data_IF_357826803425
#
_entry.id   IF_357826803425
#
_cell.length_a   1.000
_cell.length_b   1.000
_cell.length_c   1.000
_cell.angle_alpha   90.00
_cell.angle_beta   90.00
_cell.angle_gamma   90.00
#
_symmetry.space_group_name_H-M   'P 1'
#
loop_
_entity.id
_entity.type
_entity.pdbx_description
1 polymer ?
#
# COMPACT_ATOMS: atom_id res chain seq x y z
N UNK A 1 -6.98 -8.48 -7.17
CA UNK A 1 -6.95 -7.28 -8.42
C UNK A 1 -7.80 -6.35 -8.37
N UNK A 2 -9.19 -6.35 -8.39
CA UNK A 2 -10.46 -5.34 -8.23
C UNK A 2 -10.00 -4.10 -7.22
N UNK A 3 -9.80 -4.91 -6.29
CA UNK A 3 -10.00 -4.00 -4.81
C UNK A 3 -8.92 -2.77 -4.71
N UNK A 4 -7.89 -2.91 -5.66
CA UNK A 4 -6.29 -1.53 -5.95
C UNK A 4 -6.97 -1.15 -6.83
N UNK A 5 -7.93 -1.76 -7.58
CA UNK A 5 -7.93 -0.77 -9.33
C UNK A 5 -9.05 0.74 -8.51
N UNK A 6 -10.18 -0.28 -7.45
CA UNK A 6 -10.77 0.68 -6.86
C UNK A 6 -10.37 1.22 -5.90
N UNK A 7 -9.60 1.70 -5.02
CA UNK A 7 -9.08 2.35 -4.30
C UNK A 7 -8.43 3.84 -5.20
N UNK A 8 -7.74 3.14 -6.34
CA UNK A 8 -7.02 4.38 -7.24
C UNK A 8 -8.23 5.12 -8.47
N UNK A 9 -9.35 4.39 -8.12
CA UNK A 9 -10.21 5.01 -9.08
C UNK A 9 -10.62 6.78 -8.66
N UNK A 10 -11.52 7.41 -9.21
CA UNK A 10 -12.37 8.87 -8.80
C UNK A 10 -12.97 8.73 -7.57
N UNK A 11 -13.74 7.23 -7.50
CA UNK A 11 -14.72 7.39 -6.76
C UNK A 11 -13.74 6.78 -5.13
N UNK A 12 -12.48 6.02 -5.34
CA UNK A 12 -12.05 5.56 -3.96
C UNK A 12 -11.02 6.73 -3.80
N UNK A 13 -10.71 7.99 -4.20
CA UNK A 13 -9.81 8.73 -3.68
C UNK A 13 -10.75 9.89 -3.59
N UNK A 14 -12.35 9.88 -4.13
CA UNK A 14 -12.89 10.69 -3.29
C UNK A 14 -13.89 10.59 -1.67
N UNK A 15 -13.77 8.71 -1.78
CA UNK A 15 -13.92 8.77 -1.07
C UNK A 15 -12.52 8.98 0.52
N UNK A 16 -11.49 8.87 0.04
CA UNK A 16 -10.79 8.81 1.00
C UNK A 16 -10.31 10.70 1.12
N UNK A 17 -10.87 11.24 0.17
CA UNK A 17 -10.88 12.92 0.44
C UNK A 17 -11.55 13.40 1.41
N UNK A 18 -13.11 12.66 1.48
CA UNK A 18 -14.48 12.82 2.59
C UNK A 18 -13.90 11.87 3.57
N UNK A 19 -12.82 11.26 3.77
CA UNK A 19 -12.09 10.61 5.18
C UNK A 19 -11.21 11.96 5.30
N UNK A 20 -10.61 12.30 4.77
CA UNK A 20 -9.42 13.47 5.16
C UNK A 20 -10.28 14.93 5.92
N UNK A 21 -11.37 15.28 5.11
CA UNK A 21 -12.28 16.13 5.27
C UNK A 21 -13.08 15.92 6.94
N UNK A 22 -13.87 14.57 7.11
CA UNK A 22 -14.11 14.54 8.13
C UNK A 22 -12.88 14.61 9.43
N UNK A 23 -11.84 13.69 9.65
CA UNK A 23 -10.89 13.72 10.25
C UNK A 23 -10.50 15.05 10.62
N UNK A 24 -10.44 15.85 9.57
CA UNK A 24 -10.01 17.24 9.86
C UNK A 24 -10.87 18.07 10.89
N UNK A 25 -11.84 17.82 10.63
CA UNK A 25 -13.03 18.72 11.26
C UNK A 25 -13.45 17.91 12.69
N UNK A 26 -12.83 16.46 12.93
CA UNK A 26 -12.93 15.94 14.30
C UNK A 26 -11.34 16.79 14.86
N UNK A 27 -10.48 16.45 14.18
CA UNK A 27 -8.83 16.98 14.84
C UNK A 27 -8.97 18.37 15.67
N UNK A 28 -9.76 19.38 14.85
CA UNK A 28 -9.93 20.43 14.93
C UNK A 28 -11.13 20.79 16.23
N UNK A 29 -11.49 19.98 16.64
CA UNK A 29 -13.08 19.98 17.76
C UNK A 29 -14.07 20.61 17.26
N UNK A 30 -14.09 20.58 15.98
CA UNK A 30 -15.44 21.30 15.07
C UNK A 30 -17.28 20.66 15.54
N UNK A 31 -17.35 21.53 16.05
CA UNK A 31 -19.22 20.77 16.75
C UNK A 31 -20.22 20.33 15.76
N UNK A 32 -19.81 20.55 14.62
CA UNK A 32 -20.16 20.09 13.03
C UNK A 32 -19.80 18.93 12.90
N UNK A 33 -18.42 18.08 13.05
CA UNK A 33 -17.90 17.35 12.24
C UNK A 33 -18.86 16.17 12.96
N UNK A 34 -19.51 15.44 13.81
CA UNK A 34 -20.66 14.55 13.53
C UNK A 34 -21.78 14.67 12.26
N UNK A 35 -22.17 16.26 12.03
CA UNK A 35 -23.14 16.87 11.05
C UNK A 35 -22.17 16.39 9.13
N UNK A 36 -20.90 16.48 9.43
CA UNK A 36 -20.25 16.41 8.22
C UNK A 36 -20.42 15.09 8.23
N UNK A 37 -19.84 14.46 8.94
CA UNK A 37 -19.42 12.77 9.26
C UNK A 37 -20.70 11.94 8.23
N UNK A 38 -22.45 12.39 9.13
CA UNK A 38 -23.61 11.93 8.60
C UNK A 38 -23.76 12.55 7.52
N UNK A 39 -23.44 13.67 6.78
CA UNK A 39 -23.83 13.99 5.79
C UNK A 39 -23.30 13.26 4.73
N UNK A 40 -22.16 12.83 4.97
CA UNK A 40 -21.32 12.21 3.48
C UNK A 40 -21.63 10.78 3.57
N UNK A 41 -21.41 10.36 4.59
CA UNK A 41 -21.91 8.87 4.81
C UNK A 41 -23.27 8.13 3.89
N UNK A 42 -24.40 9.50 3.98
CA UNK A 42 -26.01 9.17 3.90
C UNK A 42 -25.88 8.14 2.62
N UNK A 43 -26.54 7.23 2.95
CA UNK A 43 -26.75 6.78 1.42
C UNK A 43 -27.19 7.49 0.27
N UNK A 44 -28.04 8.58 0.24
CA UNK A 44 -28.72 9.78 -0.63
C UNK A 44 -27.73 10.60 -1.15
N UNK A 45 -26.51 10.79 -0.55
CA UNK A 45 -25.39 11.83 -0.93
C UNK A 45 -24.67 11.29 -2.28
N UNK A 46 -25.07 12.20 -3.19
CA UNK A 46 -25.21 12.18 -4.44
C UNK A 46 -23.00 12.69 -4.45
N UNK A 47 -22.52 11.84 -5.06
CA UNK A 47 -20.88 11.56 -5.02
C UNK A 47 -21.09 12.53 -6.86
N UNK A 48 -21.50 12.24 -7.89
CA UNK A 48 -21.79 12.95 -9.15
C UNK A 48 -20.54 14.14 -9.22
N UNK A 49 -21.35 15.25 -8.73
CA UNK A 49 -20.68 16.34 -8.84
C UNK A 49 -19.80 16.82 -8.62
N UNK A 50 -18.73 15.81 -7.34
CA UNK A 50 -17.40 15.91 -6.67
C UNK A 50 -16.67 14.66 -8.06
N UNK A 51 -17.16 13.57 -8.10
CA UNK A 51 -16.60 12.71 -9.26
C UNK A 51 -16.29 13.99 -10.76
N UNK A 52 -17.35 14.19 -10.70
CA UNK A 52 -16.69 15.15 -12.35
C UNK A 52 -15.85 16.18 -12.09
N UNK A 53 -15.98 16.88 -10.99
CA UNK A 53 -14.82 18.01 -10.67
C UNK A 53 -13.31 17.26 -10.39
N UNK A 54 -13.40 16.22 -9.98
CA UNK A 54 -12.10 15.93 -9.56
C UNK A 54 -11.54 15.43 -11.15
N UNK A 55 -12.09 15.15 -11.95
CA UNK A 55 -11.69 14.66 -13.62
C UNK A 55 -11.66 15.99 -14.50
N UNK A 56 -12.35 17.18 -14.25
CA UNK A 56 -12.35 17.97 -15.05
C UNK A 56 -11.21 19.12 -14.35
N UNK A 57 -10.42 18.79 -13.12
CA UNK A 57 -9.99 20.43 -12.66
C UNK A 57 -8.97 19.93 -11.87
N UNK A 58 -8.68 18.56 -11.06
CA UNK A 58 -8.10 17.67 -10.22
C UNK A 58 -8.03 17.98 -9.01
N UNK A 59 -9.20 18.60 -8.95
CA UNK A 59 -9.47 18.80 -7.41
C UNK A 59 -11.10 18.56 -6.82
N UNK A 60 -11.10 18.00 -5.88
CA UNK A 60 -13.11 17.61 -5.93
C UNK A 60 -12.93 18.57 -4.27
N UNK A 61 -12.17 18.94 -3.64
CA UNK A 61 -12.56 19.55 -1.97
C UNK A 61 -13.24 20.90 -2.16
N UNK A 62 -13.19 21.65 -3.43
CA UNK A 62 -14.35 22.54 -3.40
C UNK A 62 -15.54 22.11 -3.78
N UNK A 63 -15.88 20.67 -4.31
CA UNK A 63 -17.22 20.56 -4.87
C UNK A 63 -17.58 19.67 -3.56
N UNK A 64 -16.92 18.81 -2.97
CA UNK A 64 -17.20 17.94 -1.98
C UNK A 64 -17.65 19.22 -0.68
N UNK A 65 -16.96 20.21 -0.18
CA UNK A 65 -17.38 21.04 0.51
C UNK A 65 -19.23 22.06 0.52
N UNK A 66 -19.10 22.32 -1.02
CA UNK A 66 -20.11 22.43 -1.57
C UNK A 66 -21.47 21.50 -1.47
N UNK A 67 -21.42 20.46 -1.69
CA UNK A 67 -22.48 19.89 -1.69
C UNK A 67 -22.63 19.21 -0.36
N UNK A 68 -21.36 19.38 0.79
CA UNK A 68 -21.92 18.41 1.70
C UNK A 68 -22.22 20.04 2.85
N UNK A 69 -22.27 21.17 2.16
CA UNK A 69 -22.58 22.55 2.66
C UNK A 69 -21.14 23.23 3.72
N UNK A 70 -20.62 22.88 3.31
CA UNK A 70 -19.36 23.34 4.01
C UNK A 70 -18.56 24.39 3.76
N UNK A 71 -18.81 24.85 2.51
CA UNK A 71 -17.89 25.66 1.44
C UNK A 71 -17.59 26.47 2.29
N UNK A 72 -17.72 27.82 3.55
CA UNK A 72 -18.36 28.44 4.20
C UNK A 72 -16.64 28.32 4.64
N UNK A 73 -15.96 27.15 4.74
CA UNK A 73 -15.17 26.87 6.32
C UNK A 73 -13.93 26.62 6.12
N UNK A 74 -13.13 28.00 6.11
CA UNK A 74 -11.72 28.32 5.66
C UNK A 74 -10.57 27.06 6.33
N UNK A 75 -10.78 26.32 7.00
CA UNK A 75 -9.75 25.58 7.85
C UNK A 75 -9.94 24.11 7.02
N UNK A 76 -10.92 23.66 6.39
CA UNK A 76 -11.74 22.64 5.22
C UNK A 76 -11.09 22.96 4.44
N UNK A 77 -10.81 23.73 3.22
CA UNK A 77 -10.95 24.72 2.11
C UNK A 77 -9.66 24.17 1.96
N UNK A 78 -8.36 24.24 2.70
CA UNK A 78 -6.71 23.64 2.26
C UNK A 78 -6.92 22.17 1.62
N UNK A 79 -6.16 23.16 0.29
CA UNK A 79 -5.56 22.16 -0.94
C UNK A 79 -4.94 20.50 0.00
N UNK A 80 -3.73 21.15 1.01
CA UNK A 80 -3.06 19.55 1.47
C UNK A 80 -3.73 18.58 2.05
N UNK A 81 -5.47 18.82 2.29
CA UNK A 81 -6.28 17.46 1.92
C UNK A 81 -6.68 16.73 1.26
N UNK A 82 -5.88 17.01 0.14
CA UNK A 82 -5.71 16.42 -0.99
C UNK A 82 -4.32 15.74 -1.04
N UNK A 83 -3.45 15.91 -0.46
CA UNK A 83 -2.05 15.12 -0.13
C UNK A 83 -2.64 13.90 1.01
N UNK A 84 -3.48 14.30 1.94
CA UNK A 84 -3.70 13.46 2.97
C UNK A 84 -4.65 12.36 2.76
N UNK A 85 -5.51 12.86 1.36
CA UNK A 85 -6.19 11.86 1.23
C UNK A 85 -5.47 10.81 0.09
N UNK A 86 -4.42 11.18 -0.73
CA UNK A 86 -3.41 10.00 -1.45
C UNK A 86 -2.88 9.37 -0.36
N UNK A 87 -2.27 9.65 1.08
CA UNK A 87 -1.71 9.18 1.77
C UNK A 87 -2.97 7.78 2.30
N UNK A 88 -3.94 8.29 2.26
CA UNK A 88 -4.88 6.94 2.71
C UNK A 88 -4.82 6.27 1.90
N UNK A 89 -5.52 6.26 0.86
CA UNK A 89 -5.29 5.38 -0.86
C UNK A 89 -3.94 4.62 -0.81
N UNK A 90 -2.74 5.37 -0.39
CA UNK A 90 -1.60 4.76 -0.24
C UNK A 90 -1.26 3.74 0.85
N UNK A 91 -2.27 3.67 1.65
CA UNK A 91 -1.88 3.01 2.82
C UNK A 91 -3.05 2.11 2.53
N UNK A 92 -4.52 1.97 2.25
CA UNK A 92 -5.24 0.83 1.87
C UNK A 92 -4.47 -0.11 0.62
N UNK A 93 -4.13 0.63 -0.10
CA UNK A 93 -3.47 0.19 -1.40
C UNK A 93 -2.12 -0.87 -1.01
N UNK A 94 -1.20 -0.55 0.40
CA UNK A 94 -0.39 -1.24 0.68
C UNK A 94 -0.41 -2.06 1.60
N UNK A 95 -1.29 -1.73 1.94
CA UNK A 95 -2.27 -2.84 2.84
C UNK A 95 -2.77 -4.33 2.16
N UNK A 96 -3.29 -4.07 1.25
CA UNK A 96 -3.80 -4.92 -0.57
C UNK A 96 -3.17 -5.60 -0.84
N UNK A 97 -1.79 -4.71 -1.03
CA UNK A 97 -0.57 -5.73 -2.24
C UNK A 97 0.30 -6.43 -0.28
N UNK A 98 0.09 -5.98 0.74
CA UNK A 98 0.57 -7.20 1.45
C UNK A 98 -0.12 -8.25 1.74
N UNK A 99 -1.08 -8.44 1.93
CA UNK A 99 -1.93 -9.27 1.66
C UNK A 99 -1.60 -10.14 0.81
N UNK A 100 -1.57 -9.52 -0.76
CA UNK A 100 -1.36 -10.67 -1.86
C UNK A 100 0.08 -11.69 -1.87
N UNK A 101 1.05 -10.20 -1.62
CA UNK A 101 2.13 -10.90 -1.06
C UNK A 101 2.51 -11.74 -0.08
N UNK A 102 1.76 -11.77 1.26
CA UNK A 102 1.41 -13.25 2.11
C UNK A 102 1.18 -14.10 1.48
N UNK A 103 0.23 -14.23 0.94
CA UNK A 103 -0.19 -15.78 -0.08
C UNK A 103 1.23 -15.95 -0.86
N UNK A 104 1.77 -15.49 -1.37
CA UNK A 104 3.13 -15.43 -2.30
C UNK A 104 3.96 -16.17 -1.13
N UNK A 105 4.47 -16.10 0.08
CA UNK A 105 4.77 -16.37 1.33
C UNK A 105 4.58 -17.36 1.63
N UNK A 106 3.27 -17.91 2.17
CA UNK A 106 2.66 -18.74 2.39
C UNK A 106 2.72 -20.04 1.60
N UNK A 107 2.82 -19.68 0.59
CA UNK A 107 2.98 -20.88 -0.74
C UNK A 107 4.98 -21.33 -0.98
N UNK A 108 5.45 -19.74 -0.77
CA UNK A 108 7.11 -19.89 -0.85
C UNK A 108 7.43 -21.22 0.37
N UNK A 109 6.66 -20.88 1.68
CA UNK A 109 7.07 -21.62 2.38
C UNK A 109 6.38 -23.00 3.16
N UNK A 110 5.64 -23.13 1.96
CA UNK A 110 4.77 -24.78 1.65
C UNK A 110 6.00 -25.17 0.73
N UNK A 111 6.15 -24.75 -0.66
CA UNK A 111 7.33 -25.39 -1.38
C UNK A 111 8.65 -25.35 -0.39
N UNK A 112 8.93 -24.46 0.12
CA UNK A 112 10.49 -24.77 0.71
C UNK A 112 10.14 -25.85 1.69
N UNK A 113 9.23 -26.46 2.61
CA UNK A 113 9.06 -27.34 3.15
C UNK A 113 9.35 -28.63 2.88
N UNK A 114 8.46 -28.97 1.48
CA UNK A 114 8.24 -29.95 1.04
C UNK A 114 9.33 -30.27 0.12
N UNK A 115 10.61 -29.32 -0.25
CA UNK A 115 11.54 -29.69 -0.69
C UNK A 115 13.03 -29.29 -0.32
N UNK A 116 12.61 -29.50 1.18
CA UNK A 116 13.60 -28.93 2.28
C UNK A 116 15.04 -29.95 1.90
N UNK A 117 14.93 -31.36 1.67
CA UNK A 117 15.83 -32.27 1.59
C UNK A 117 16.60 -32.35 0.19
N UNK A 118 15.70 -31.04 -1.13
CA UNK A 118 16.24 -31.06 -2.51
C UNK A 118 17.60 -30.03 -2.21
N UNK A 119 18.07 -29.49 -3.46
CA UNK A 119 19.15 -28.33 -3.98
C UNK A 119 18.01 -27.29 -3.58
N UNK A 120 17.01 -27.53 -4.10
CA UNK A 120 15.71 -26.44 -4.98
C UNK A 120 15.20 -26.02 -3.47
N UNK A 121 15.46 -26.43 -2.65
CA UNK A 121 15.01 -26.13 -1.40
C UNK A 121 15.96 -24.79 -0.56
N UNK A 122 17.16 -24.53 -1.29
CA UNK A 122 18.03 -23.37 -0.89
C UNK A 122 17.53 -22.97 -1.72
N UNK A 123 17.23 -22.65 -3.07
CA UNK A 123 17.00 -21.48 -3.79
C UNK A 123 15.62 -21.33 -3.04
N UNK A 124 14.42 -22.18 -3.31
CA UNK A 124 13.28 -21.33 -2.42
C UNK A 124 13.11 -20.59 -1.41
N UNK A 125 13.75 -21.28 -0.24
CA UNK A 125 14.15 -20.71 0.62
C UNK A 125 15.06 -19.47 0.86
N UNK A 126 15.93 -18.80 -0.08
CA UNK A 126 16.21 -17.52 -0.31
C UNK A 126 15.36 -16.58 -0.96
N UNK A 127 13.90 -17.12 -1.81
CA UNK A 127 13.01 -16.40 -2.57
C UNK A 127 12.17 -16.28 -0.89
N UNK A 128 11.46 -17.18 -0.27
CA UNK A 128 10.69 -17.00 1.08
C UNK A 128 11.71 -15.77 1.90
N UNK A 129 12.82 -16.01 2.05
CA UNK A 129 13.37 -15.27 3.20
C UNK A 129 13.90 -13.69 2.60
N UNK A 130 13.23 -12.94 0.75
CA UNK A 130 13.49 -12.00 0.16
C UNK A 130 11.79 -11.73 -0.05
N UNK A 131 10.95 -12.30 0.45
CA UNK A 131 9.54 -12.06 0.22
C UNK A 131 9.06 -11.39 1.59
N UNK A 132 9.16 -12.64 2.30
CA UNK A 132 9.60 -11.71 4.05
C UNK A 132 10.16 -10.15 4.14
N UNK A 133 11.20 -10.14 3.96
CA UNK A 133 12.19 -8.65 3.90
C UNK A 133 11.31 -7.72 2.78
N UNK A 134 10.58 -7.98 2.30
CA UNK A 134 10.12 -7.23 1.33
C UNK A 134 8.16 -6.60 2.06
N UNK A 135 7.79 -7.69 2.39
CA UNK A 135 6.77 -7.58 3.40
C UNK A 135 6.79 -6.99 4.31
N UNK A 136 8.09 -7.21 5.70
CA UNK A 136 8.18 -6.29 6.05
C UNK A 136 8.54 -5.24 5.90
N UNK A 137 8.95 -4.51 4.61
CA UNK A 137 9.36 -3.25 4.12
C UNK A 137 8.00 -2.34 3.66
N UNK A 138 7.47 -3.30 3.19
CA UNK A 138 6.21 -2.59 2.82
C UNK A 138 4.76 -2.65 3.69
N UNK A 139 5.02 -2.89 5.05
CA UNK A 139 4.40 -2.24 6.33
C UNK A 139 5.52 -1.93 6.73
N UNK A 140 6.54 -1.94 6.73
CA UNK A 140 7.05 -0.06 7.39
C UNK A 140 7.11 1.27 6.63
N UNK A 141 7.09 0.86 5.35
CA UNK A 141 6.68 2.09 4.50
C UNK A 141 5.19 2.46 4.47
N UNK A 142 3.92 1.66 4.65
CA UNK A 142 2.98 1.76 5.36
C UNK A 142 2.67 2.78 6.79
N UNK A 143 3.50 1.98 7.46
CA UNK A 143 3.47 3.01 8.81
C UNK A 143 3.65 3.91 8.84
N UNK A 144 4.66 4.13 8.07
CA UNK A 144 5.92 5.82 8.08
C UNK A 144 4.72 6.63 7.16
N UNK A 145 3.37 6.42 6.68
CA UNK A 145 2.96 7.44 5.52
C UNK A 145 2.56 8.41 6.55
N UNK A 146 2.80 10.11 5.74
CA UNK A 146 2.72 10.65 6.89
C UNK A 146 1.05 11.69 6.70
N UNK A 147 0.29 12.16 7.50
CA UNK A 147 -0.50 13.35 7.64
C UNK A 147 0.17 14.39 6.72
N UNK A 148 -0.66 15.39 6.06
CA UNK A 148 -0.34 16.95 5.51
C UNK A 148 -1.48 18.38 5.70
N UNK A 149 -1.18 18.79 6.84
CA UNK A 149 -1.86 20.06 6.95
C UNK A 149 -0.97 21.13 6.98
N UNK A 150 -1.23 22.60 7.01
CA UNK A 150 -0.72 23.76 7.44
C UNK A 150 -0.65 23.66 9.02
N UNK A 151 0.98 24.24 9.01
CA UNK A 151 0.92 24.01 10.86
C UNK A 151 0.13 25.55 11.23
N UNK A 152 -0.41 26.59 10.44
CA UNK A 152 -1.46 26.89 11.01
C UNK A 152 -2.43 26.45 11.77
N UNK A 153 -2.63 25.75 11.35
CA UNK A 153 -4.36 24.61 11.69
C UNK A 153 -3.94 24.11 13.06
N UNK A 154 -2.90 23.43 13.41
CA UNK A 154 -2.32 23.10 14.79
C UNK A 154 -3.06 21.48 14.91
N UNK A 155 -3.99 21.26 13.80
CA UNK A 155 -4.39 19.85 13.96
C UNK A 155 -3.60 18.93 13.19
N UNK A 156 -2.38 18.47 13.04
CA UNK A 156 -1.55 17.78 12.27
C UNK A 156 -1.51 16.47 13.01
N UNK A 157 -1.45 16.33 14.67
CA UNK A 157 -1.56 16.03 15.75
C UNK A 157 -2.27 14.72 15.82
N UNK A 158 -3.60 15.27 15.64
CA UNK A 158 -5.25 14.87 15.65
C UNK A 158 -5.59 14.16 14.69
N UNK A 159 -5.30 14.78 13.12
CA UNK A 159 -5.38 14.13 12.23
C UNK A 159 -5.00 13.08 11.69
N UNK A 160 -3.49 13.17 12.35
CA UNK A 160 -2.69 11.70 12.07
C UNK A 160 -3.28 10.76 12.98
N UNK A 161 -3.85 11.37 13.99
CA UNK A 161 -4.15 10.19 15.08
C UNK A 161 -5.70 9.38 14.25
N UNK A 162 -6.46 10.19 14.16
CA UNK A 162 -7.56 9.83 13.43
C UNK A 162 -7.73 8.71 12.22
N UNK A 163 -6.68 9.57 11.17
CA UNK A 163 -6.45 8.18 9.78
C UNK A 163 -5.28 7.33 10.18
N UNK A 164 -4.99 6.76 11.36
CA UNK A 164 -3.50 6.00 11.83
C UNK A 164 -2.35 6.82 10.63
N UNK A 165 -2.29 7.80 10.56
CA UNK A 165 -0.93 8.47 10.04
C UNK A 165 -0.31 8.62 11.07
N UNK A 166 1.14 9.21 10.06
CA UNK A 166 2.31 9.83 10.66
C UNK A 166 2.07 10.90 11.20
N UNK A 167 3.02 11.77 12.02
CA UNK A 167 2.98 12.84 12.05
C UNK A 167 4.62 14.00 11.57
N UNK A 168 4.39 14.45 10.23
CA UNK A 168 5.74 14.11 9.46
C UNK A 168 6.53 15.61 10.30
N UNK A 169 7.38 15.25 10.84
CA UNK A 169 8.84 16.03 11.27
C UNK A 169 8.97 17.71 10.20
N UNK A 170 8.72 17.37 8.77
CA UNK A 170 8.37 18.55 8.20
C UNK A 170 7.87 18.21 7.17
N UNK A 171 7.26 19.41 6.14
CA UNK A 171 6.56 19.12 5.03
C UNK A 171 6.76 18.17 4.23
N UNK A 172 6.26 17.66 3.62
CA UNK A 172 6.63 16.46 2.67
C UNK A 172 6.24 16.96 0.86
N UNK A 173 5.62 18.17 1.21
CA UNK A 173 4.94 18.57 -0.39
C UNK A 173 6.35 19.23 -0.85
N UNK A 174 7.35 19.49 -0.70
CA UNK A 174 8.62 20.44 -1.02
C UNK A 174 9.47 19.05 -1.26
N UNK A 175 9.54 18.08 -0.74
CA UNK A 175 10.77 16.77 -0.93
C UNK A 175 9.13 15.16 -0.29
N UNK A 176 9.62 14.84 -1.81
CA UNK A 176 8.04 13.68 -1.92
C UNK A 176 8.84 12.61 -1.21
N UNK A 177 9.22 12.83 -0.19
CA UNK A 177 9.76 10.81 0.32
C UNK A 177 9.12 10.41 0.64
N UNK A 178 7.71 10.52 1.00
CA UNK A 178 6.81 9.30 1.15
C UNK A 178 6.23 8.72 -0.09
N UNK A 179 6.84 9.18 -1.34
CA UNK A 179 5.95 8.71 -2.52
C UNK A 179 7.69 7.81 -2.90
N UNK A 180 8.63 8.47 -2.90
CA UNK A 180 9.62 8.21 -3.42
C UNK A 180 10.13 6.72 -2.42
N UNK A 181 9.77 6.27 -1.08
CA UNK A 181 9.84 5.10 -0.47
C UNK A 181 9.11 4.09 -0.83
N UNK A 182 7.22 4.45 -1.42
CA UNK A 182 6.62 3.62 -1.82
C UNK A 182 7.24 2.97 -3.12
N UNK A 183 7.42 3.92 -4.05
CA UNK A 183 8.13 3.89 -5.51
C UNK A 183 9.78 2.79 -5.17
N UNK A 184 10.60 2.96 -4.68
CA UNK A 184 11.51 1.80 -4.14
C UNK A 184 10.89 0.43 -3.52
N UNK A 185 10.26 0.75 -2.68
CA UNK A 185 10.09 -0.65 -1.41
C UNK A 185 9.01 -1.67 -2.95
N UNK A 186 7.97 -1.10 -3.48
CA UNK A 186 7.61 -1.84 -4.55
C UNK A 186 8.54 -1.98 -5.19
N UNK A 187 9.81 -1.77 -6.10
CA UNK A 187 10.29 -2.10 -6.77
C UNK A 187 11.43 -2.70 -6.51
N UNK A 188 11.57 -2.93 -5.32
CA UNK A 188 12.64 -3.90 -4.67
C UNK A 188 11.59 -5.73 -5.21
N UNK A 189 10.75 -5.33 -4.90
CA UNK A 189 10.01 -7.22 -5.36
C UNK A 189 9.98 -7.50 -6.55
N UNK A 190 10.90 -6.71 -7.82
CA UNK A 190 10.87 -7.03 -8.72
C UNK A 190 12.00 -8.49 -9.12
N UNK A 191 12.80 -8.35 -7.77
CA UNK A 191 13.64 -9.83 -8.22
C UNK A 191 13.14 -11.08 -7.77
N UNK A 192 12.09 -11.01 -6.84
CA UNK A 192 11.45 -11.89 -6.43
C UNK A 192 9.99 -12.98 -7.57
N UNK A 193 10.08 -11.17 -8.36
CA UNK A 193 8.76 -11.36 -9.53
C UNK A 193 9.75 -11.98 -10.92
N UNK A 194 11.28 -11.99 -11.23
CA UNK A 194 11.78 -12.45 -12.01
C UNK A 194 12.01 -13.85 -11.38
N UNK A 195 12.41 -14.18 -10.70
CA UNK A 195 12.87 -15.47 -10.44
C UNK A 195 11.80 -16.41 -10.45
N UNK A 196 10.50 -16.30 -10.50
CA UNK A 196 9.47 -16.85 -10.69
C UNK A 196 8.92 -16.58 -12.32
N UNK A 197 9.69 -16.29 -12.84
CA UNK A 197 9.59 -15.81 -14.41
C UNK A 197 7.79 -14.67 -14.62
N UNK A 198 7.42 -14.12 -13.38
CA UNK A 198 6.62 -13.31 -13.56
C UNK A 198 7.15 -11.82 -14.48
N UNK A 199 6.67 -11.41 -15.26
CA UNK A 199 6.70 -10.30 -15.92
C UNK A 199 7.02 -9.08 -15.13
N UNK A 200 8.34 -8.41 -15.07
CA UNK A 200 8.44 -7.27 -13.40
C UNK A 200 8.36 -5.85 -14.40
N UNK A 201 8.92 -5.85 -15.88
CA UNK A 201 8.95 -4.98 -16.84
C UNK A 201 7.76 -3.41 -16.44
N UNK A 202 6.71 -4.07 -16.65
CA UNK A 202 5.52 -3.12 -16.23
C UNK A 202 5.79 -2.63 -15.31
N UNK A 203 5.99 -3.13 -13.90
CA UNK A 203 6.42 -2.41 -12.82
C UNK A 203 7.56 -1.46 -12.95
N UNK A 204 8.50 -1.69 -13.18
CA UNK A 204 9.39 -0.98 -13.13
C UNK A 204 9.78 0.13 -14.22
N UNK A 205 8.93 0.17 -15.69
CA UNK A 205 8.30 1.10 -16.14
C UNK A 205 7.55 1.95 -15.42
N UNK A 206 6.70 1.68 -14.50
CA UNK A 206 5.28 2.47 -13.79
C UNK A 206 6.56 3.07 -12.56
N UNK A 207 7.29 2.55 -11.98
CA UNK A 207 8.02 2.88 -11.09
C UNK A 207 9.12 4.23 -11.41
N UNK A 208 9.71 4.05 -12.66
CA UNK A 208 10.12 5.14 -13.71
C UNK A 208 9.37 6.32 -13.86
N UNK A 209 7.87 6.04 -14.16
CA UNK A 209 7.10 6.89 -14.83
C UNK A 209 6.66 7.66 -13.24
N UNK A 210 6.36 6.95 -12.47
CA UNK A 210 6.49 8.03 -11.00
C UNK A 210 7.79 8.95 -10.54
N UNK A 211 8.87 8.80 -11.22
CA UNK A 211 9.94 10.19 -10.97
C UNK A 211 10.19 10.77 -12.50
N UNK A 212 9.37 10.61 -13.50
CA UNK A 212 9.65 11.37 -14.35
C UNK A 212 8.48 12.31 -14.21
N UNK A 213 7.04 11.92 -13.83
CA UNK A 213 5.64 12.71 -13.53
C UNK A 213 5.81 13.36 -12.21
N UNK A 214 7.41 13.44 -11.57
CA UNK A 214 7.34 14.44 -9.77
C UNK A 214 6.45 13.78 -9.23
N UNK A 215 6.07 11.89 -9.55
CA UNK A 215 4.67 11.22 -7.84
C UNK A 215 3.68 12.09 -8.51
N UNK A 216 3.48 12.06 -9.49
CA UNK A 216 1.78 11.93 -9.51
C UNK A 216 0.78 11.28 -9.08
N UNK A 217 -0.08 11.34 -8.64
CA UNK A 217 -1.11 10.16 -7.87
C UNK A 217 -1.50 9.10 -9.09
N UNK A 218 -1.49 9.52 -10.50
CA UNK A 218 -2.18 8.86 -11.60
C UNK A 218 -0.87 7.68 -11.79
N UNK A 219 0.55 8.40 -11.46
CA UNK A 219 2.04 7.57 -11.96
C UNK A 219 1.50 6.76 -10.38
N UNK A 220 1.86 7.09 -9.56
CA UNK A 220 1.59 6.16 -8.03
C UNK A 220 1.04 5.02 -8.42
N UNK A 221 -0.34 5.26 -8.34
CA UNK A 221 -1.64 4.32 -8.75
C UNK A 221 -1.61 3.26 -9.58
N UNK A 222 -1.23 3.76 -11.08
CA UNK A 222 -0.75 2.54 -11.86
C UNK A 222 0.53 1.94 -11.05
N UNK A 223 1.56 2.47 -10.54
CA UNK A 223 2.63 1.31 -10.20
C UNK A 223 1.92 0.30 -8.78
N UNK A 224 0.83 1.02 -8.07
CA UNK A 224 0.79 -0.33 -7.09
C UNK A 224 -0.53 -1.24 -8.06
N UNK A 225 -1.41 -0.55 -8.93
CA UNK A 225 -1.97 -1.57 -9.53
C UNK A 225 -0.87 -2.92 -10.81
N UNK A 226 -0.04 -1.99 -11.35
CA UNK A 226 0.61 -3.55 -11.52
C UNK A 226 1.81 -4.03 -10.86
N UNK A 227 1.75 -3.36 -9.90
CA UNK A 227 2.42 -4.66 -8.76
C UNK A 227 1.23 -5.35 -8.46
N UNK A 228 0.19 -5.19 -7.76
CA UNK A 228 -1.03 -5.70 -7.65
C UNK A 228 -1.15 -7.08 -8.87
N UNK A 229 -1.42 -6.97 -10.10
CA UNK A 229 -1.32 -7.67 -10.60
C UNK A 229 0.01 -8.51 -10.97
N UNK A 230 0.69 -8.12 -11.06
CA UNK A 230 2.36 -9.07 -10.78
C UNK A 230 2.34 -9.79 -9.38
N UNK A 231 1.80 -9.46 -8.54
CA UNK A 231 1.44 -10.65 -7.35
C UNK A 231 0.23 -11.17 -7.28
N UNK A 232 -0.78 -11.16 -8.20
CA UNK A 232 -1.33 -12.09 -8.48
C UNK A 232 -0.70 -13.28 -9.40
N UNK A 233 -0.01 -12.98 -10.66
CA UNK A 233 0.70 -13.56 -11.34
C UNK A 233 1.84 -14.51 -10.44
N UNK A 234 2.65 -13.84 -9.63
CA UNK A 234 3.09 -14.54 -8.84
C UNK A 234 2.53 -15.76 -8.12
N UNK A 235 1.49 -15.27 -7.00
CA UNK A 235 0.35 -16.47 -6.93
C UNK A 235 0.10 -17.57 -7.66
N UNK A 236 -0.44 -17.07 -8.87
CA UNK A 236 -0.33 -18.01 -10.34
C UNK A 236 0.20 -19.26 -10.49
N UNK A 237 1.73 -18.18 -10.35
CA UNK A 237 3.14 -19.33 -10.87
C UNK A 237 3.84 -20.00 -9.34
N UNK A 238 3.11 -19.32 -8.33
CA UNK A 238 4.01 -20.29 -7.43
C UNK A 238 2.70 -21.69 -6.96
N UNK A 239 1.27 -21.07 -6.94
CA UNK A 239 0.93 -22.91 -7.36
C UNK A 239 0.70 -23.70 -8.29
N UNK A 240 1.53 -23.49 -9.91
CA UNK A 240 1.64 -24.56 -10.83
C UNK A 240 3.05 -24.73 -10.73
N UNK A 241 4.15 -24.26 -9.90
CA UNK A 241 5.33 -24.67 -9.61
C UNK A 241 5.62 -25.81 -9.43
N UNK A 242 6.65 -26.16 -10.37
CA UNK A 242 7.25 -27.33 -10.17
C UNK A 242 8.70 -27.38 -10.41
N UNK A 243 9.48 -28.32 -9.56
CA UNK A 243 11.23 -28.19 -9.46
C UNK A 243 11.38 -28.44 -11.18
N UNK A 244 12.53 -27.79 -11.26
CA UNK A 244 13.20 -28.42 -12.75
C UNK A 244 13.47 -29.45 -12.73
N UNK A 245 13.72 -30.33 -14.27
CA UNK A 245 13.81 -31.83 -14.11
C UNK A 245 15.19 -32.11 -14.04
N UNK A 246 15.77 -31.63 -13.69
CA UNK A 246 17.38 -31.80 -12.87
C UNK A 246 17.44 -31.70 -11.81
N UNK A 247 16.08 -30.91 -10.94
CA UNK A 247 16.15 -30.64 -8.91
C UNK A 247 16.32 -32.19 -8.45
N UNK A 248 16.32 -33.57 -8.81
CA UNK A 248 16.23 -34.30 -7.73
C UNK A 248 17.24 -34.84 -7.27
N UNK A 249 18.57 -33.74 -6.91
CA UNK A 249 19.74 -34.20 -6.35
C UNK A 249 19.18 -33.75 -4.97
N UNK A 250 19.70 -34.83 -4.16
CA UNK A 250 19.79 -34.24 -2.29
C UNK A 250 20.68 -32.93 -2.42
N UNK A 251 19.97 -32.43 -1.59
CA UNK A 251 20.78 -31.37 -0.87
C UNK A 251 21.94 -31.87 0.39
N UNK A 252 23.34 -31.32 0.44
CA UNK A 252 23.95 -31.56 1.30
C UNK A 252 23.68 -30.77 2.65
N UNK A 253 23.81 -31.60 3.31
CA UNK A 253 23.51 -31.31 4.84
C UNK A 253 24.16 -29.97 5.42
N UNK A 254 24.90 -28.81 4.84
CA UNK A 254 25.19 -27.74 4.96
C UNK A 254 23.83 -27.05 4.43
N UNK A 255 23.56 -27.63 3.16
CA UNK A 255 22.31 -26.40 2.70
C UNK A 255 21.36 -26.93 3.13
N UNK A 256 20.29 -27.77 3.48
CA UNK A 256 19.72 -28.67 4.80
C UNK A 256 19.73 -27.48 5.84
N UNK A 257 21.16 -27.41 6.33
CA UNK A 257 20.85 -26.27 7.41
C UNK A 257 20.45 -24.79 7.36
N UNK A 258 20.98 -24.64 6.31
CA UNK A 258 20.36 -23.53 5.79
C UNK A 258 18.78 -23.52 5.55
N UNK A 259 18.24 -24.29 4.85
CA UNK A 259 17.06 -24.09 4.50
C UNK A 259 15.99 -24.31 5.88
N UNK A 260 16.29 -24.97 7.06
CA UNK A 260 15.89 -25.22 7.88
C UNK A 260 15.51 -23.89 8.80
N UNK A 261 17.05 -22.94 8.94
CA UNK A 261 17.20 -21.85 9.50
C UNK A 261 16.06 -20.98 8.87
N UNK A 262 15.78 -20.90 7.41
CA UNK A 262 14.81 -19.57 6.87
C UNK A 262 13.42 -20.66 7.13
N UNK A 263 13.16 -21.64 7.10
CA UNK A 263 12.18 -22.20 7.66
C UNK A 263 11.83 -21.54 9.07
N UNK A 264 12.40 -21.85 9.90
CA UNK A 264 12.22 -21.33 11.17
C UNK A 264 11.93 -20.00 11.40
N UNK A 265 12.92 -19.08 10.95
CA UNK A 265 12.52 -17.30 10.79
C UNK A 265 11.43 -17.36 10.16
N UNK A 266 10.70 -17.86 8.72
CA UNK A 266 9.94 -17.27 8.45
C UNK A 266 8.66 -17.68 9.74
N UNK A 267 8.81 -19.02 9.92
CA UNK A 267 7.72 -19.21 11.07
C UNK A 267 7.29 -18.33 12.22
N UNK A 268 8.62 -18.35 12.68
CA UNK A 268 8.92 -17.27 13.79
C UNK A 268 8.02 -15.57 13.30
N UNK A 269 8.41 -15.28 12.11
CA UNK A 269 7.76 -14.02 11.64
C UNK A 269 6.45 -13.99 11.42
N UNK A 270 5.94 -15.56 10.55
CA UNK A 270 4.37 -15.39 10.73
C UNK A 270 3.53 -15.83 11.52
N UNK A 271 3.90 -16.33 13.12
CA UNK A 271 3.20 -16.47 14.44
C UNK A 271 3.43 -14.88 15.08
N UNK A 272 4.32 -14.13 15.29
CA UNK A 272 4.49 -12.96 15.54
C UNK A 272 3.36 -11.66 14.47
N UNK A 273 3.16 -12.23 13.24
CA UNK A 273 2.44 -11.62 12.43
C UNK A 273 0.67 -11.79 12.92
N UNK A 274 0.48 -12.85 13.26
CA UNK A 274 -0.82 -13.84 13.23
C UNK A 274 -1.31 -13.39 14.97
N UNK A 275 -0.63 -12.96 15.74
CA UNK A 275 -1.09 -12.68 17.38
C UNK A 275 -1.73 -13.41 17.91
N UNK A 276 -1.24 -14.75 18.80
CA UNK A 276 -2.04 -14.77 19.86
C UNK A 276 -0.89 -14.65 20.84
N UNK A 277 -1.62 -13.65 21.86
CA UNK A 277 -0.58 -12.85 22.91
C UNK A 277 -0.52 -14.32 23.78
N UNK A 278 0.35 -14.92 24.42
CA UNK A 278 0.73 -15.52 25.81
C UNK A 278 0.65 -14.68 26.79
#
# INVERSE_FOLDING_TARGET
MDDIEALWSVEGRTAALAASVVALADALGLEEATVLDNTLSAPTFDFSAIILAQSDTGSALPALLAEAGFAGHPALSDPSLDDTALMIVCQDSLTALSALLGESVDALLTLTEVHQLEVQGLWLAQHLSAALQGQMMLMATRDALPAQVPASLKATAGLAQELSLTVPDLPWTADRWPISDQVSSLQSLSGLLQGFNVEAGAVLEAAKMCAESRFTADALGRLHCEMGQALDDLNRALDQWSPPSQAQQLASPGEVALVQGALARARDVLEQATGEPE
#
